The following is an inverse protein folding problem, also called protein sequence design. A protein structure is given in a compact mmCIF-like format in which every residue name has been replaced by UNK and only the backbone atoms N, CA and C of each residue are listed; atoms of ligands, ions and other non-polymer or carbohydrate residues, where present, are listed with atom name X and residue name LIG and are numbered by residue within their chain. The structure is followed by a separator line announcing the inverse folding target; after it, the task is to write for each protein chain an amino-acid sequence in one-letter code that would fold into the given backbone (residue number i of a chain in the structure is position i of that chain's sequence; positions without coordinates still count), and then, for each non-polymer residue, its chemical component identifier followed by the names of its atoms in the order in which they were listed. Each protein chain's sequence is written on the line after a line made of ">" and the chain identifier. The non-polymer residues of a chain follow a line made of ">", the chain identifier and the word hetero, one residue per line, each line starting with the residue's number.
data_IF_632414695731
#
_entry.id   IF_632414695731
#
_cell.length_a   1.000
_cell.length_b   1.000
_cell.length_c   1.000
_cell.angle_alpha   90.00
_cell.angle_beta   90.00
_cell.angle_gamma   90.00
#
_symmetry.space_group_name_H-M   'P 1'
#
loop_
_entity.id
_entity.type
_entity.pdbx_description
1 polymer ?
#
# COMPACT_ATOMS: atom_id res chain seq x y z
N UNK A 1 -3.67 -5.34 15.82
CA UNK A 1 -2.84 -6.24 14.70
C UNK A 1 -3.51 -7.67 14.84
N UNK A 2 -3.88 -8.50 13.86
CA UNK A 2 -4.63 -9.55 14.15
C UNK A 2 -3.15 -10.77 14.05
N UNK A 3 -2.90 -11.84 14.72
CA UNK A 3 -2.17 -12.58 14.73
C UNK A 3 -2.50 -14.01 14.63
N UNK A 4 -1.71 -15.23 13.80
CA UNK A 4 -1.77 -16.50 13.43
C UNK A 4 -0.81 -16.93 14.22
N UNK A 5 -0.28 -18.05 15.63
CA UNK A 5 0.59 -18.46 16.19
C UNK A 5 1.99 -17.43 15.95
N UNK A 6 1.48 -16.21 16.71
CA UNK A 6 2.25 -15.15 17.08
C UNK A 6 3.32 -14.55 15.86
N UNK A 7 2.65 -14.92 14.56
CA UNK A 7 2.26 -14.55 13.18
C UNK A 7 2.01 -13.48 12.55
N UNK A 8 1.99 -12.36 12.16
CA UNK A 8 0.79 -11.09 11.95
C UNK A 8 0.37 -12.51 10.25
N UNK A 9 -1.12 -12.15 10.46
CA UNK A 9 -2.13 -12.87 9.31
C UNK A 9 -1.32 -12.15 8.23
N UNK A 10 -1.68 -13.10 7.08
CA UNK A 10 -2.08 -12.58 5.58
C UNK A 10 -2.74 -11.37 5.58
N UNK A 11 -3.97 -11.42 5.58
CA UNK A 11 -4.80 -10.17 5.98
C UNK A 11 -3.76 -8.97 6.47
N UNK A 12 -3.49 -9.03 8.19
CA UNK A 12 -3.21 -7.87 9.03
C UNK A 12 -1.61 -7.40 8.03
N UNK A 13 -0.99 -8.56 7.53
CA UNK A 13 0.29 -7.89 6.69
C UNK A 13 -0.33 -7.08 5.37
N UNK A 14 -0.99 -7.20 4.55
CA UNK A 14 -1.52 -6.56 3.55
C UNK A 14 -2.30 -5.66 3.57
N UNK A 15 -3.41 -5.60 4.82
CA UNK A 15 -4.06 -4.39 4.82
C UNK A 15 -2.99 -3.18 5.99
N UNK A 16 -2.29 -3.62 6.60
CA UNK A 16 -1.05 -2.68 6.99
C UNK A 16 -0.06 -2.11 6.39
N UNK A 17 0.18 -3.17 5.68
CA UNK A 17 1.28 -2.74 4.77
C UNK A 17 0.76 -1.53 3.61
N UNK A 18 -0.29 -1.97 3.39
CA UNK A 18 -0.87 -0.90 2.10
C UNK A 18 -1.63 0.15 2.67
N UNK A 19 -1.78 0.66 4.29
CA UNK A 19 -1.84 1.50 5.27
C UNK A 19 -0.05 2.60 4.89
N UNK A 20 0.44 1.83 5.86
CA UNK A 20 2.14 2.24 5.69
C UNK A 20 2.35 2.40 4.28
N UNK A 21 2.25 2.21 3.35
CA UNK A 21 2.18 2.57 1.89
C UNK A 21 1.48 3.86 1.72
N UNK A 22 0.63 4.01 2.35
CA UNK A 22 -0.06 4.80 1.53
C UNK A 22 0.34 6.09 2.60
N UNK A 23 0.54 5.92 3.98
CA UNK A 23 1.16 6.86 4.77
C UNK A 23 2.42 7.51 4.55
N UNK A 24 3.15 6.67 3.54
CA UNK A 24 4.49 7.14 3.18
C UNK A 24 4.12 8.30 1.55
N UNK A 25 3.42 7.83 1.00
CA UNK A 25 3.17 9.08 0.10
C UNK A 25 2.75 9.95 0.72
N UNK A 26 1.64 10.42 1.95
CA UNK A 26 1.23 11.46 2.63
C UNK A 26 2.53 12.03 2.97
N UNK A 27 3.52 11.92 3.63
CA UNK A 27 4.35 11.85 4.20
C UNK A 27 5.34 12.65 3.47
N UNK A 28 6.01 12.43 1.98
CA UNK A 28 6.74 12.29 1.13
C UNK A 28 5.74 13.94 0.44
N UNK A 29 4.38 14.12 0.95
CA UNK A 29 3.46 15.64 -0.01
C UNK A 29 3.29 14.87 -1.36
N UNK A 30 3.18 13.79 -1.91
CA UNK A 30 2.67 13.35 -3.11
C UNK A 30 1.35 13.47 -2.78
N UNK A 31 0.38 13.52 -2.37
CA UNK A 31 -0.95 13.49 -2.22
C UNK A 31 -1.64 15.09 -1.97
N UNK A 32 -2.50 15.53 -2.06
CA UNK A 32 -3.36 16.66 -2.43
C UNK A 32 -4.18 16.18 -0.89
N UNK A 33 -4.32 17.78 0.22
CA UNK A 33 -5.19 17.85 0.65
C UNK A 33 -6.42 17.30 0.88
N UNK A 34 -7.25 16.59 1.57
CA UNK A 34 -8.68 16.75 1.47
C UNK A 34 -9.16 15.21 1.92
N UNK A 35 -10.08 14.90 1.85
CA UNK A 35 -10.80 13.39 1.92
C UNK A 35 -10.38 12.81 0.04
N UNK A 36 -9.95 11.97 0.29
CA UNK A 36 -9.43 11.23 -1.29
C UNK A 36 -9.93 9.69 -1.04
N UNK A 37 -10.84 9.58 -1.74
CA UNK A 37 -11.15 7.65 -1.82
C UNK A 37 -9.22 7.27 -2.14
N UNK A 38 -9.27 6.08 -1.53
CA UNK A 38 -7.47 5.41 -2.50
C UNK A 38 -7.54 4.98 -4.17
N UNK A 39 -8.67 4.76 -4.58
CA UNK A 39 -8.54 4.28 -6.20
C UNK A 39 -7.71 5.51 -6.87
N UNK A 40 -7.75 6.90 -6.20
CA UNK A 40 -7.02 7.80 -6.52
C UNK A 40 -5.18 7.86 -7.01
N UNK A 41 -4.85 6.75 -6.30
CA UNK A 41 -3.43 6.19 -5.63
C UNK A 41 -3.29 5.54 -6.77
N UNK A 42 -4.47 4.22 -7.28
CA UNK A 42 -4.19 3.56 -8.35
C UNK A 42 -4.70 4.08 -9.42
N UNK A 43 -5.14 5.40 -10.24
CA UNK A 43 -5.66 5.70 -11.17
C UNK A 43 -4.17 6.23 -11.67
N UNK A 44 -3.32 7.03 -10.84
CA UNK A 44 -2.33 7.71 -11.33
C UNK A 44 -1.08 6.48 -11.20
N UNK A 45 -0.76 6.51 -12.39
CA UNK A 45 0.44 5.68 -12.60
C UNK A 45 1.83 5.51 -12.08
N UNK A 46 2.22 6.49 -11.94
CA UNK A 46 3.69 7.32 -10.46
C UNK A 46 3.23 6.37 -9.36
N UNK A 47 2.12 7.21 -8.73
CA UNK A 47 1.71 6.60 -7.58
C UNK A 47 1.24 5.64 -7.03
N UNK A 48 0.55 4.57 -8.36
CA UNK A 48 0.58 3.04 -8.28
C UNK A 48 1.58 2.75 -8.31
N UNK A 49 2.44 2.80 -9.08
CA UNK A 49 3.95 1.84 -9.34
C UNK A 49 4.73 2.22 -8.37
N UNK A 50 4.73 3.49 -7.21
CA UNK A 50 5.57 3.56 -6.25
C UNK A 50 4.98 2.53 -4.96
N UNK A 51 3.66 2.88 -4.80
CA UNK A 51 2.77 2.01 -3.86
C UNK A 51 3.04 0.12 -4.21
N UNK A 52 2.89 0.01 -5.06
CA UNK A 52 3.14 -1.73 -5.54
C UNK A 52 4.78 -1.75 -5.25
N UNK A 53 5.68 -0.87 -5.86
CA UNK A 53 6.95 -1.87 -5.50
C UNK A 53 7.34 -1.63 -4.20
N UNK A 54 7.11 -0.55 -3.89
CA UNK A 54 7.29 -0.62 -1.72
C UNK A 54 6.29 -1.80 -1.45
N UNK A 55 5.23 -1.88 -1.56
CA UNK A 55 4.78 -3.53 -1.12
C UNK A 55 5.79 -5.06 -1.89
N UNK A 56 6.13 -4.59 -3.03
CA UNK A 56 7.08 -5.82 -3.39
C UNK A 56 8.62 -5.88 -2.60
N UNK A 57 8.88 -4.90 -2.29
CA UNK A 57 10.13 -4.56 -1.40
C UNK A 57 9.44 -5.06 0.29
N UNK A 58 8.51 -5.28 0.71
CA UNK A 58 8.19 -5.99 1.95
C UNK A 58 7.70 -7.45 1.66
N UNK A 59 8.01 -7.81 0.95
CA UNK A 59 8.31 -9.13 0.39
C UNK A 59 6.55 -9.49 -0.29
N UNK A 60 5.77 -9.06 -0.71
CA UNK A 60 4.26 -8.87 -0.89
C UNK A 60 4.50 -9.61 -2.21
N UNK A 61 3.56 -10.24 -3.12
CA UNK A 61 4.02 -10.96 -4.56
C UNK A 61 3.02 -10.37 -5.50
N UNK A 62 3.33 -9.64 -6.15
CA UNK A 62 1.64 -8.74 -6.64
C UNK A 62 2.08 -9.09 -8.39
N UNK A 63 0.95 -9.42 -8.81
CA UNK A 63 1.49 -9.64 -10.72
C UNK A 63 0.18 -8.61 -11.14
N UNK A 64 0.81 -8.07 -11.83
CA UNK A 64 -0.10 -7.16 -12.98
C UNK A 64 -0.36 -8.09 -14.47
N UNK A 65 -1.77 -8.28 -14.59
CA UNK A 65 -2.19 -9.07 -15.71
C UNK A 65 -2.29 -7.43 -16.77
N UNK A 66 -2.06 -7.88 -17.91
CA UNK A 66 -2.15 -6.77 -19.12
C UNK A 66 -2.85 -7.15 -20.08
#
# INVERSE_FOLDING_TARGET
>A
IDFHNGENTAMSRMTGLTAVGILRLVMENKLEKGVKPPEVIGMDEDLFDELIQWLKDKGVRITILL
#
